data_IF_566834012653
#
_entry.id   IF_566834012653
#
_cell.length_a   1.000
_cell.length_b   1.000
_cell.length_c   1.000
_cell.angle_alpha   90.00
_cell.angle_beta   90.00
_cell.angle_gamma   90.00
#
_symmetry.space_group_name_H-M   'P 1'
#
loop_
_entity.id
_entity.type
_entity.pdbx_description
1 polymer ?
#
# COMPACT_ATOMS: atom_id res chain seq x y z
N UNK A 1 -2.22 -11.74 -26.57
CA UNK A 1 -2.90 -11.29 -25.23
C UNK A 1 -3.88 -11.47 -24.87
N UNK A 2 -4.18 -11.66 -23.81
CA UNK A 2 -5.69 -11.15 -22.77
C UNK A 2 -6.14 -10.36 -22.75
N UNK A 3 -7.22 -10.00 -22.42
CA UNK A 3 -7.30 -8.81 -22.09
C UNK A 3 -7.25 -8.72 -20.22
N UNK A 4 -6.52 -7.63 -20.06
CA UNK A 4 -6.58 -7.34 -18.42
C UNK A 4 -7.69 -6.31 -17.95
N UNK A 5 -7.85 -5.98 -17.19
CA UNK A 5 -8.66 -5.43 -16.42
C UNK A 5 -8.06 -4.66 -15.18
N UNK A 6 -8.98 -3.54 -14.93
CA UNK A 6 -9.30 -2.65 -13.91
C UNK A 6 -9.83 -2.84 -12.91
N UNK A 7 -9.68 -3.12 -11.54
CA UNK A 7 -10.59 -3.35 -10.35
C UNK A 7 -10.07 -2.11 -8.89
N UNK A 8 -11.40 -1.27 -8.88
CA UNK A 8 -11.30 -0.47 -7.71
C UNK A 8 -12.40 -1.04 -7.01
N UNK A 9 -11.11 -0.91 -5.80
CA UNK A 9 -12.00 -1.33 -4.09
C UNK A 9 -11.80 -0.31 -3.16
N UNK A 10 -13.06 0.37 -3.66
CA UNK A 10 -13.10 1.84 -2.61
C UNK A 10 -14.57 2.01 -1.67
N UNK A 11 -14.53 3.20 -0.80
CA UNK A 11 -16.07 3.40 -0.15
C UNK A 11 -14.75 2.68 1.20
N UNK A 12 -15.82 3.23 2.85
CA UNK A 12 -15.52 3.11 3.81
C UNK A 12 -15.74 2.08 4.37
N UNK A 13 -16.66 0.93 4.29
CA UNK A 13 -16.54 -0.73 4.42
C UNK A 13 -15.23 -1.23 4.78
N UNK A 14 -14.83 -2.34 5.51
CA UNK A 14 -13.92 -3.09 5.88
C UNK A 14 -13.99 -4.30 4.43
N UNK A 15 -13.13 -4.25 4.02
CA UNK A 15 -12.91 -5.53 3.00
C UNK A 15 -11.92 -5.16 1.72
N UNK A 16 -11.53 -4.26 1.59
CA UNK A 16 -11.09 -4.26 0.12
C UNK A 16 -9.83 -4.47 0.25
N UNK A 17 -9.20 -3.97 1.27
CA UNK A 17 -7.22 -5.19 0.96
C UNK A 17 -7.63 -6.49 1.34
N UNK A 18 -8.54 -7.07 2.08
CA UNK A 18 -9.11 -9.01 2.01
C UNK A 18 -8.92 -9.15 0.69
N UNK A 19 -10.55 -8.46 -0.04
CA UNK A 19 -10.63 -8.59 -1.71
C UNK A 19 -9.63 -8.85 -2.34
N UNK A 20 -8.63 -7.76 -2.52
CA UNK A 20 -7.80 -7.57 -3.56
C UNK A 20 -6.18 -8.85 -2.88
N UNK A 21 -6.27 -8.90 -1.55
CA UNK A 21 -5.16 -10.42 -0.99
C UNK A 21 -6.17 -11.57 -1.84
N UNK A 22 -7.30 -11.91 -1.39
CA UNK A 22 -7.97 -13.09 -1.88
C UNK A 22 -7.53 -13.23 -3.54
N UNK A 23 -7.98 -12.27 -3.93
CA UNK A 23 -7.72 -11.68 -5.99
C UNK A 23 -6.15 -12.73 -6.09
N UNK A 24 -5.33 -12.08 -5.38
CA UNK A 24 -3.76 -11.98 -5.60
C UNK A 24 -3.51 -13.60 -5.00
N UNK A 25 -4.03 -14.31 -3.94
CA UNK A 25 -3.87 -15.64 -3.95
C UNK A 25 -4.58 -16.79 -4.92
N UNK A 26 -5.33 -16.28 -5.11
CA UNK A 26 -6.70 -17.17 -6.27
C UNK A 26 -5.75 -17.42 -7.31
N UNK A 27 -5.07 -15.99 -8.21
CA UNK A 27 -4.23 -16.10 -9.36
C UNK A 27 -3.15 -16.98 -9.19
N UNK A 28 -2.13 -16.72 -7.94
CA UNK A 28 -1.25 -17.52 -7.65
C UNK A 28 -1.11 -19.11 -7.57
N UNK A 29 -2.32 -19.23 -6.79
CA UNK A 29 -2.86 -20.56 -6.96
C UNK A 29 -3.15 -21.42 -8.16
N UNK A 30 -3.64 -20.52 -9.28
CA UNK A 30 -3.67 -20.83 -10.44
C UNK A 30 -2.23 -20.67 -11.53
N UNK A 31 -1.22 -20.43 -10.86
CA UNK A 31 0.05 -20.32 -11.54
C UNK A 31 0.41 -19.16 -12.03
N UNK A 32 -0.17 -18.33 -11.71
CA UNK A 32 -0.04 -17.04 -12.43
C UNK A 32 1.23 -16.17 -11.14
N UNK A 33 1.64 -15.08 -11.57
CA UNK A 33 2.70 -14.51 -10.88
C UNK A 33 1.90 -13.26 -10.56
N UNK A 34 2.21 -12.92 -9.77
CA UNK A 34 1.51 -11.64 -8.96
C UNK A 34 2.15 -10.84 -8.37
N UNK A 35 2.38 -9.56 -8.26
CA UNK A 35 3.03 -8.77 -7.82
C UNK A 35 2.07 -7.40 -6.58
N UNK A 36 2.47 -7.64 -5.38
CA UNK A 36 1.54 -7.21 -4.34
C UNK A 36 2.38 -5.52 -4.13
N UNK A 37 2.10 -4.29 -4.23
CA UNK A 37 2.61 -3.46 -3.59
C UNK A 37 1.67 -2.36 -2.78
N UNK A 38 1.99 -2.31 -1.41
CA UNK A 38 1.52 -1.76 -0.49
C UNK A 38 1.84 -0.59 0.27
N UNK A 39 0.89 0.42 -0.28
CA UNK A 39 1.64 2.17 0.08
C UNK A 39 1.05 2.49 1.58
N UNK A 40 2.02 3.28 2.67
CA UNK A 40 1.82 3.20 4.08
C UNK A 40 1.62 2.32 4.81
N UNK A 41 2.08 1.17 4.67
CA UNK A 41 2.71 0.15 5.19
C UNK A 41 4.17 -0.14 5.64
N UNK A 42 3.82 -0.78 6.92
CA UNK A 42 5.56 -1.50 7.17
C UNK A 42 5.24 -3.01 7.04
N UNK A 43 6.16 -3.66 7.52
CA UNK A 43 5.87 -5.30 7.50
C UNK A 43 5.54 -5.47 8.73
N UNK A 44 4.22 -4.90 9.28
CA UNK A 44 3.77 -5.64 10.47
C UNK A 44 2.62 -5.95 10.79
N UNK A 45 1.94 -6.21 9.48
CA UNK A 45 0.59 -6.78 9.18
C UNK A 45 0.66 -8.30 9.02
N UNK A 46 -0.12 -9.25 9.78
CA UNK A 46 -0.02 -10.63 9.81
C UNK A 46 -0.39 -11.55 8.50
N UNK A 47 -1.38 -10.54 7.57
CA UNK A 47 -1.19 -11.18 5.91
C UNK A 47 0.14 -11.17 5.35
N UNK A 48 1.02 -10.07 5.68
CA UNK A 48 2.09 -10.28 5.05
C UNK A 48 3.43 -11.33 5.40
N UNK A 49 3.22 -11.93 6.16
CA UNK A 49 4.02 -12.96 6.60
C UNK A 49 3.42 -14.57 5.76
N UNK A 50 2.36 -14.44 5.68
CA UNK A 50 2.06 -15.64 4.84
C UNK A 50 2.34 -15.24 3.30
N UNK A 51 1.92 -13.91 2.78
CA UNK A 51 1.97 -13.60 1.42
C UNK A 51 3.27 -14.20 0.74
N UNK A 52 4.42 -13.67 1.72
CA UNK A 52 5.42 -14.22 1.37
C UNK A 52 6.12 -15.70 0.74
N UNK A 53 5.35 -16.22 1.77
CA UNK A 53 5.79 -17.81 1.95
C UNK A 53 4.99 -18.11 0.10
N UNK A 54 4.15 -17.63 -0.28
CA UNK A 54 3.32 -18.62 -1.69
C UNK A 54 4.44 -17.93 -2.27
N UNK A 55 4.87 -19.20 -3.09
CA UNK A 55 5.11 -19.40 -4.68
C UNK A 55 4.46 -17.64 -5.78
N UNK A 56 5.08 -17.33 -6.24
CA UNK A 56 4.47 -16.79 -7.37
C UNK A 56 4.12 -15.13 -6.84
N UNK A 57 3.87 -14.91 -5.96
CA UNK A 57 3.50 -13.92 -4.85
C UNK A 57 5.18 -12.85 -4.59
N UNK A 58 5.00 -11.72 -5.68
CA UNK A 58 6.33 -10.45 -4.97
C UNK A 58 5.19 -9.89 -3.99
N UNK A 59 5.70 -9.73 -2.69
CA UNK A 59 5.42 -8.17 -1.83
C UNK A 59 6.28 -7.58 -1.61
N UNK A 60 5.62 -6.35 -2.03
CA UNK A 60 6.83 -4.88 -1.69
C UNK A 60 5.94 -4.10 -1.29
N UNK A 61 6.22 -3.37 0.23
CA UNK A 61 6.32 -2.66 1.42
C UNK A 61 6.55 -1.44 1.40
N UNK A 62 6.06 -0.35 0.50
CA UNK A 62 6.28 0.94 0.70
C UNK A 62 5.72 1.96 2.01
N UNK A 63 6.10 2.40 2.71
CA UNK A 63 5.77 3.48 3.97
C UNK A 63 6.92 3.29 4.79
N UNK A 64 6.64 4.88 5.60
CA UNK A 64 7.45 5.13 7.11
C UNK A 64 6.25 4.58 8.06
N UNK A 65 6.91 4.44 8.91
CA UNK A 65 5.74 4.16 10.61
C UNK A 65 5.13 5.32 10.54
N UNK A 66 5.30 6.16 9.81
CA UNK A 66 4.07 7.65 10.00
C UNK A 66 3.35 7.84 9.01
N UNK A 67 2.06 7.97 9.03
CA UNK A 67 1.29 8.49 7.87
C UNK A 67 1.61 10.02 7.03
N UNK A 68 0.96 10.20 6.12
CA UNK A 68 1.74 11.60 5.25
C UNK A 68 0.02 12.44 5.16
N UNK A 69 -0.05 13.63 5.50
CA UNK A 69 -1.38 14.07 5.20
C UNK A 69 -1.19 15.47 4.62
N UNK A 70 -1.68 15.98 3.73
CA UNK A 70 -2.01 17.24 3.29
C UNK A 70 -2.47 18.11 4.24
N UNK A 71 -1.91 19.38 4.07
CA UNK A 71 -2.76 20.56 4.93
C UNK A 71 -4.28 20.42 4.85
N UNK A 72 -4.94 20.50 6.01
CA UNK A 72 -6.00 20.35 6.03
C UNK A 72 -7.17 19.28 5.81
N UNK A 73 -6.32 18.24 5.49
CA UNK A 73 -6.83 17.12 5.37
C UNK A 73 -7.64 16.24 6.64
N UNK A 74 -7.01 16.85 8.08
CA UNK A 74 -7.04 16.18 9.55
C UNK A 74 -7.66 17.10 10.36
N UNK A 75 -8.49 17.38 11.16
CA UNK A 75 -9.04 17.87 12.09
C UNK A 75 -7.91 18.55 13.30
N UNK A 76 -8.34 19.45 13.77
CA UNK A 76 -7.16 19.49 14.98
C UNK A 76 -7.25 18.33 16.21
N UNK A 77 -8.43 17.18 15.98
CA UNK A 77 -8.28 16.70 16.85
C UNK A 77 -7.88 15.02 16.44
N UNK A 78 -7.97 15.07 15.03
CA UNK A 78 -7.02 14.03 14.74
C UNK A 78 -5.95 14.31 14.96
N UNK A 79 -5.20 15.60 14.64
CA UNK A 79 -3.60 15.72 14.82
C UNK A 79 -3.35 15.91 15.78
N UNK A 80 -3.96 16.12 17.13
CA UNK A 80 -3.62 15.68 18.34
C UNK A 80 -3.72 14.34 18.58
N UNK A 81 -4.68 13.52 18.65
CA UNK A 81 -4.46 12.27 18.34
C UNK A 81 -3.13 11.53 17.86
N UNK A 82 -2.82 11.75 16.62
CA UNK A 82 -2.05 10.93 15.75
C UNK A 82 -0.66 11.19 15.74
N UNK A 83 -0.66 12.59 16.26
CA UNK A 83 0.31 13.56 16.84
C UNK A 83 2.06 13.04 16.15
N UNK A 84 2.90 11.91 16.68
CA UNK A 84 4.03 11.92 15.78
C UNK A 84 4.08 11.41 14.63
N UNK A 85 3.15 10.38 15.14
CA UNK A 85 2.51 9.14 14.17
C UNK A 85 2.38 9.92 12.44
N UNK A 86 1.93 11.34 12.15
CA UNK A 86 1.38 12.04 10.82
C UNK A 86 2.44 13.19 10.67
N UNK A 87 2.86 13.11 9.25
CA UNK A 87 3.94 14.08 9.10
C UNK A 87 3.14 15.08 7.89
N UNK A 88 2.40 16.65 8.60
CA UNK A 88 1.61 17.35 7.27
C UNK A 88 2.29 17.92 6.36
N UNK A 89 2.46 18.16 5.29
CA UNK A 89 2.66 18.97 3.54
C UNK A 89 2.29 19.78 3.31
N UNK A 90 2.42 21.17 2.85
CA UNK A 90 1.72 21.63 1.75
C UNK A 90 1.47 21.01 0.75
N UNK A 91 0.27 21.65 0.38
CA UNK A 91 -0.83 20.87 -1.23
C UNK A 91 0.68 21.07 -2.13
N UNK A 92 0.65 19.68 -3.30
CA UNK A 92 1.73 19.57 -4.18
C UNK A 92 3.14 19.48 -3.53
N UNK A 93 3.74 19.33 -2.60
CA UNK A 93 4.93 19.22 -1.88
C UNK A 93 5.08 18.46 -0.68
N UNK A 94 4.56 16.74 -1.25
CA UNK A 94 4.67 16.11 -0.32
C UNK A 94 6.41 15.58 -0.11
N UNK A 95 6.70 15.32 1.01
CA UNK A 95 7.91 15.02 1.43
C UNK A 95 9.19 14.17 0.61
N UNK A 96 10.37 14.90 0.26
CA UNK A 96 11.00 14.35 -1.04
C UNK A 96 11.36 12.74 -0.64
N UNK A 97 11.61 12.48 0.42
CA UNK A 97 12.64 11.44 0.75
C UNK A 97 10.87 10.41 0.74
N UNK A 98 9.84 10.47 0.92
CA UNK A 98 8.40 9.74 0.83
C UNK A 98 8.14 9.62 -0.66
N UNK A 99 8.79 10.86 -1.53
CA UNK A 99 8.62 10.47 -3.16
C UNK A 99 9.96 9.10 -3.40
N UNK A 100 10.47 9.81 -3.10
CA UNK A 100 12.00 8.28 -3.74
C UNK A 100 12.04 7.30 -3.19
N UNK A 101 11.24 6.90 -2.06
CA UNK A 101 10.76 5.62 -1.21
C UNK A 101 9.52 5.20 -2.55
N UNK A 102 8.60 5.98 -2.69
CA UNK A 102 7.18 5.23 -3.51
C UNK A 102 8.12 5.07 -4.48
N UNK A 103 8.85 5.70 -5.31
CA UNK A 103 9.23 5.56 -6.89
C UNK A 103 9.76 4.47 -6.67
N UNK A 104 10.78 4.40 -5.74
CA UNK A 104 12.31 3.25 -5.71
C UNK A 104 11.02 1.75 -5.73
N UNK A 105 9.89 1.83 -4.72
CA UNK A 105 9.76 0.40 -4.97
C UNK A 105 8.68 -0.01 -6.21
N UNK A 106 8.06 1.30 -6.59
CA UNK A 106 7.32 0.96 -8.12
C UNK A 106 8.24 0.29 -8.82
N UNK A 107 9.43 1.01 -9.31
CA UNK A 107 10.65 0.62 -9.83
C UNK A 107 10.99 -0.97 -10.05
N UNK A 108 11.33 -1.32 -8.39
CA UNK A 108 11.00 -2.93 -8.24
C UNK A 108 9.99 -3.79 -8.36
N UNK A 109 8.86 -3.32 -8.73
CA UNK A 109 7.99 -3.77 -9.18
C UNK A 109 7.98 -3.75 -10.63
N UNK A 110 8.35 -3.32 -11.41
CA UNK A 110 8.39 -3.45 -12.76
C UNK A 110 9.34 -4.28 -13.35
N UNK A 111 10.32 -4.51 -12.26
CA UNK A 111 11.72 -5.23 -12.70
C UNK A 111 11.31 -7.04 -12.35
#
# INVERSE_FOLDING_TARGET
MKKGYIQVYTGDGKGKTTAAVGLAVRAAGAGQKVCIIQFMKSLAYSEQKVLQTIPGITLITVGKPYFIAKEGMLTEEQLKTWGRDVVIYPAGHPPEEYKKMIDGGIQKAVD
#
